data_IF_325167257536
#
_entry.id   IF_325167257536
#
_cell.length_a   1.000
_cell.length_b   1.000
_cell.length_c   1.000
_cell.angle_alpha   90.00
_cell.angle_beta   90.00
_cell.angle_gamma   90.00
#
_symmetry.space_group_name_H-M   'P 1'
#
loop_
_entity.id
_entity.type
_entity.pdbx_description
1 polymer ?
#
# COMPACT_ATOMS: atom_id res chain seq x y z
N UNK A 1 9.28 27.93 2.18
CA UNK A 1 7.68 29.18 1.83
C UNK A 1 7.74 30.06 2.74
N UNK A 2 6.92 31.61 2.49
CA UNK A 2 6.86 32.43 3.29
C UNK A 2 5.74 32.05 3.80
N UNK A 3 5.91 33.09 5.02
CA UNK A 3 6.29 33.00 5.60
C UNK A 3 6.85 31.95 6.52
N UNK A 4 6.54 30.82 7.10
CA UNK A 4 6.50 29.86 8.27
C UNK A 4 8.40 29.58 7.76
N UNK A 5 9.01 29.07 5.94
CA UNK A 5 10.19 28.68 5.96
C UNK A 5 11.10 29.62 6.90
N UNK A 6 11.22 30.94 6.41
CA UNK A 6 12.12 32.05 6.36
C UNK A 6 12.26 31.97 7.78
N UNK A 7 10.93 32.05 8.73
CA UNK A 7 11.07 31.94 10.08
C UNK A 7 11.86 30.76 10.70
N UNK A 8 11.73 29.47 10.37
CA UNK A 8 12.31 28.45 10.56
C UNK A 8 13.89 29.02 10.52
N UNK A 9 14.47 29.13 9.06
CA UNK A 9 15.70 29.46 8.70
C UNK A 9 16.45 30.69 10.02
N UNK A 10 15.51 31.87 10.42
CA UNK A 10 15.89 32.83 10.93
C UNK A 10 16.33 32.19 12.67
N UNK A 11 15.55 31.47 12.96
CA UNK A 11 15.34 30.89 14.18
C UNK A 11 16.93 29.74 14.43
N UNK A 12 17.13 29.09 13.19
CA UNK A 12 17.66 27.84 13.58
C UNK A 12 19.23 28.62 12.93
N UNK A 13 19.46 29.01 12.30
CA UNK A 13 20.55 29.72 11.95
C UNK A 13 21.02 31.06 13.21
N UNK A 14 20.15 32.10 13.73
CA UNK A 14 21.18 32.36 14.77
C UNK A 14 20.95 31.61 15.79
N UNK A 15 20.57 30.54 16.30
CA UNK A 15 20.38 29.76 17.45
C UNK A 15 22.31 29.39 17.64
N UNK A 16 21.84 28.56 16.14
CA UNK A 16 23.09 27.85 15.91
C UNK A 16 24.63 28.41 15.47
N UNK A 17 24.55 29.70 15.06
CA UNK A 17 25.58 30.36 14.22
C UNK A 17 26.11 29.82 13.16
N UNK A 18 25.20 28.96 12.55
CA UNK A 18 25.48 28.76 11.20
C UNK A 18 25.09 29.24 9.96
N UNK A 19 25.91 29.65 8.92
CA UNK A 19 25.45 30.60 8.01
C UNK A 19 24.52 29.93 6.66
N UNK A 20 23.86 28.33 7.26
CA UNK A 20 23.17 27.51 6.32
C UNK A 20 22.62 26.52 7.18
N UNK A 21 21.18 26.68 6.85
CA UNK A 21 19.94 25.91 7.37
C UNK A 21 19.98 24.16 6.96
N UNK A 22 19.82 24.56 5.92
CA UNK A 22 19.93 23.01 4.95
C UNK A 22 20.93 23.04 3.73
N UNK A 23 21.49 21.94 3.02
CA UNK A 23 21.85 22.00 1.75
C UNK A 23 20.85 21.68 1.01
N UNK A 24 19.91 20.63 0.87
CA UNK A 24 19.40 20.75 0.29
C UNK A 24 17.32 20.42 0.88
N UNK A 25 16.82 21.45 -0.16
CA UNK A 25 14.92 21.10 0.64
C UNK A 25 14.31 20.40 -0.58
N UNK A 26 13.66 20.11 0.24
CA UNK A 26 12.65 18.85 -0.18
C UNK A 26 11.54 19.34 0.28
N UNK A 27 9.97 19.71 -0.87
CA UNK A 27 8.69 20.18 -0.39
C UNK A 27 7.51 19.22 -0.17
N UNK A 28 7.01 17.97 0.25
CA UNK A 28 6.03 17.76 0.00
C UNK A 28 4.62 18.45 -0.62
N UNK A 29 3.29 18.13 -0.84
CA UNK A 29 2.49 18.48 -1.54
C UNK A 29 1.14 17.84 -0.01
N UNK A 30 0.33 18.30 -0.53
CA UNK A 30 -1.13 17.99 0.77
C UNK A 30 -1.54 16.60 0.65
N UNK A 31 -1.92 16.12 1.63
CA UNK A 31 -3.03 15.05 1.28
C UNK A 31 -4.17 15.70 1.80
N UNK A 32 -5.45 15.46 0.62
CA UNK A 32 -6.35 15.50 0.78
C UNK A 32 -7.42 14.48 0.89
N UNK A 33 -9.10 14.69 1.50
CA UNK A 33 -9.67 14.20 1.58
C UNK A 33 -10.87 14.03 0.98
N UNK A 34 -11.41 13.44 0.08
CA UNK A 34 -12.77 13.43 -1.05
C UNK A 34 -12.31 14.97 -1.91
N UNK A 35 -11.32 15.19 -2.29
CA UNK A 35 -10.74 16.37 -3.06
C UNK A 35 -10.29 17.90 -2.11
N UNK A 36 -10.82 17.28 -0.86
CA UNK A 36 -10.94 18.50 -0.02
C UNK A 36 -9.41 18.41 0.85
N UNK A 37 -8.89 20.04 1.03
CA UNK A 37 -7.71 19.88 2.26
C UNK A 37 -8.04 19.42 3.66
N UNK A 38 -7.40 18.74 3.87
CA UNK A 38 -7.32 17.89 5.55
C UNK A 38 -7.15 19.04 6.68
N UNK A 39 -8.07 19.40 7.27
CA UNK A 39 -7.83 20.45 8.30
C UNK A 39 -8.80 20.54 9.61
N UNK A 40 -7.94 20.73 10.72
CA UNK A 40 -8.54 20.55 11.85
C UNK A 40 -10.15 21.06 12.51
N UNK A 41 -10.16 22.75 11.17
CA UNK A 41 -11.16 23.24 11.56
C UNK A 41 -12.49 22.26 10.32
N UNK A 42 -12.52 21.80 10.20
CA UNK A 42 -13.43 20.64 8.94
C UNK A 42 -13.69 19.29 9.57
N UNK A 43 -12.85 19.25 10.79
CA UNK A 43 -13.28 17.62 11.72
C UNK A 43 -12.90 16.38 10.81
N UNK A 44 -12.38 16.59 9.76
CA UNK A 44 -12.05 15.51 8.51
C UNK A 44 -10.23 15.33 8.88
N UNK A 45 -9.68 15.27 9.76
CA UNK A 45 -8.65 14.82 9.77
C UNK A 45 -8.77 13.34 9.98
N UNK A 46 -7.54 12.69 9.67
CA UNK A 46 -7.58 11.41 9.45
C UNK A 46 -5.91 10.59 10.39
N UNK A 47 -6.29 10.24 11.56
CA UNK A 47 -5.33 9.26 12.45
C UNK A 47 -5.03 8.59 11.50
N UNK A 48 -3.64 7.71 11.49
CA UNK A 48 -2.89 6.71 10.57
C UNK A 48 -2.86 5.85 11.90
N UNK A 49 -2.99 6.02 12.52
CA UNK A 49 -3.85 4.80 14.17
C UNK A 49 -4.96 4.08 13.67
N UNK A 50 -5.97 4.79 12.84
CA UNK A 50 -7.24 4.23 12.47
C UNK A 50 -7.19 3.68 11.36
N UNK A 51 -6.73 3.42 10.72
CA UNK A 51 -6.24 3.37 9.45
C UNK A 51 -5.35 1.87 9.51
N UNK A 52 -4.67 1.82 10.95
CA UNK A 52 -3.84 0.59 11.05
C UNK A 52 -4.44 -0.46 11.52
N UNK A 53 -5.32 0.23 11.95
CA UNK A 53 -6.88 -1.29 12.78
C UNK A 53 -7.58 -2.06 11.81
N UNK A 54 -7.39 -1.02 10.20
CA UNK A 54 -8.23 -1.60 8.84
C UNK A 54 -7.08 -2.39 7.99
N UNK A 55 -6.01 -1.74 8.39
CA UNK A 55 -5.23 -1.96 6.79
C UNK A 55 -3.62 -2.43 7.61
N UNK A 56 -2.97 -3.28 6.93
CA UNK A 56 -1.82 -3.35 7.21
C UNK A 56 -0.77 -2.41 6.88
N UNK A 57 0.22 -1.79 7.53
CA UNK A 57 1.23 -1.12 7.26
C UNK A 57 1.65 -0.90 5.77
N UNK A 58 1.84 -1.60 5.40
CA UNK A 58 2.51 -1.69 3.71
C UNK A 58 1.42 -1.62 2.90
N UNK A 59 -0.21 -1.90 3.15
CA UNK A 59 -1.40 -0.96 2.37
C UNK A 59 -1.10 0.92 2.59
N UNK A 60 -0.68 1.35 3.75
CA UNK A 60 -0.76 2.54 3.71
C UNK A 60 0.47 3.27 3.15
N UNK A 61 1.36 2.22 2.66
CA UNK A 61 3.08 2.50 2.52
C UNK A 61 2.77 2.78 0.65
N UNK A 62 2.16 1.83 0.25
CA UNK A 62 1.95 1.41 -0.91
C UNK A 62 0.87 2.85 -1.54
N UNK A 63 0.43 3.03 -0.65
CA UNK A 63 -0.68 4.14 -1.17
C UNK A 63 0.21 5.75 -1.50
N UNK A 64 0.68 5.64 -0.31
CA UNK A 64 1.57 6.59 -0.02
C UNK A 64 2.68 7.07 -1.23
N UNK A 65 3.29 5.95 -1.61
CA UNK A 65 3.96 6.06 -2.76
C UNK A 65 3.88 5.70 -4.28
N UNK A 66 1.66 5.88 -4.49
CA UNK A 66 1.28 5.55 -5.24
C UNK A 66 1.05 7.17 -6.66
N UNK A 67 1.89 8.10 -5.32
CA UNK A 67 1.17 9.72 -6.14
C UNK A 67 2.84 9.94 -5.93
N UNK A 68 3.28 10.73 -6.69
CA UNK A 68 4.65 11.52 -6.53
C UNK A 68 4.90 12.36 -5.07
N UNK A 69 5.79 12.39 -4.56
CA UNK A 69 5.82 13.19 -3.31
C UNK A 69 5.30 14.76 -3.42
N UNK A 70 5.35 15.39 -4.55
CA UNK A 70 5.40 16.71 -4.88
C UNK A 70 3.73 17.56 -5.61
N UNK A 71 3.02 15.84 -5.53
CA UNK A 71 1.67 15.69 -5.88
C UNK A 71 0.83 15.63 -4.63
N UNK A 72 -0.49 16.56 -5.16
CA UNK A 72 -1.41 16.17 -4.22
C UNK A 72 -1.72 14.43 -4.24
N UNK A 73 -2.03 13.67 -3.14
CA UNK A 73 -2.23 12.70 -2.44
C UNK A 73 -3.98 12.42 -2.37
N UNK A 74 -4.85 12.26 -2.77
CA UNK A 74 -6.04 11.79 -2.22
C UNK A 74 -6.35 10.85 -1.63
N UNK A 75 -6.58 10.92 -0.69
CA UNK A 75 -6.43 9.67 0.80
C UNK A 75 -8.19 9.01 0.73
N UNK A 76 -8.44 7.63 0.08
CA UNK A 76 -9.51 7.53 0.33
C UNK A 76 -9.54 6.01 0.75
N UNK A 77 -10.84 5.40 1.20
CA UNK A 77 -11.14 3.80 1.37
C UNK A 77 -10.49 3.20 -0.16
N UNK A 78 -11.11 3.79 -1.51
CA UNK A 78 -11.16 2.84 -2.88
C UNK A 78 -9.65 2.66 -3.04
N UNK A 79 -8.67 3.87 -2.95
CA UNK A 79 -7.44 3.95 -3.09
C UNK A 79 -6.65 2.79 -2.00
N UNK A 80 -7.05 2.84 -0.65
CA UNK A 80 -6.79 2.08 0.23
C UNK A 80 -7.10 0.28 -0.05
N UNK A 81 -8.19 0.09 -0.74
CA UNK A 81 -8.63 -1.38 -0.99
C UNK A 81 -7.82 -2.20 -2.59
N UNK A 82 -7.82 -0.80 -2.90
CA UNK A 82 -6.80 -1.05 -4.62
C UNK A 82 -5.56 -1.53 -4.16
N UNK A 83 -4.63 -0.72 -3.35
CA UNK A 83 -3.29 -0.99 -2.75
C UNK A 83 -3.55 -2.33 -2.11
N UNK A 84 -4.63 -2.56 -1.19
CA UNK A 84 -4.30 -3.74 -0.40
C UNK A 84 -4.63 -4.99 -1.19
N UNK A 85 -5.46 -5.02 -2.58
CA UNK A 85 -5.80 -6.21 -3.67
C UNK A 85 -4.19 -6.39 -4.31
N UNK A 86 -3.97 -5.46 -4.94
CA UNK A 86 -2.63 -5.12 -5.26
C UNK A 86 -1.28 -5.95 -4.39
N UNK A 87 -1.12 -6.18 -3.17
CA UNK A 87 -0.49 -6.38 -2.22
C UNK A 87 -0.94 -8.29 -2.14
N UNK A 88 -2.56 -8.17 -2.04
CA UNK A 88 -2.78 -9.91 -1.89
C UNK A 88 -2.24 -10.08 -3.39
N UNK A 89 -2.16 -10.29 -4.15
CA UNK A 89 -1.42 -10.53 -5.71
C UNK A 89 -0.07 -10.92 -5.74
N UNK A 90 0.33 -9.77 -5.27
CA UNK A 90 2.39 -9.61 -5.05
C UNK A 90 2.57 -10.62 -4.11
N UNK A 91 1.84 -10.84 -2.76
CA UNK A 91 2.43 -11.70 -1.78
C UNK A 91 2.34 -13.50 -2.43
N UNK A 92 0.92 -13.29 -3.30
CA UNK A 92 0.97 -14.61 -4.40
C UNK A 92 2.03 -15.24 -5.04
N UNK A 93 3.31 -14.06 -5.42
CA UNK A 93 4.59 -14.51 -6.09
C UNK A 93 5.52 -14.59 -5.17
N UNK A 94 5.69 -13.90 -3.65
CA UNK A 94 6.54 -13.86 -2.58
C UNK A 94 7.10 -14.89 -2.23
N UNK A 95 8.81 -14.42 -2.49
CA UNK A 95 9.80 -15.88 -1.97
C UNK A 95 10.41 -15.25 -1.21
N UNK A 96 10.77 -15.84 -0.15
CA UNK A 96 11.89 -15.50 0.84
C UNK A 96 13.19 -15.47 -0.05
N UNK A 97 13.66 -14.30 0.08
CA UNK A 97 14.81 -13.90 -0.42
C UNK A 97 16.55 -14.00 0.43
N UNK A 98 17.22 -14.77 0.75
CA UNK A 98 17.83 -15.23 1.42
C UNK A 98 19.51 -15.09 0.73
N UNK A 99 19.76 -14.32 -0.37
CA UNK A 99 20.71 -14.04 -1.02
C UNK A 99 20.85 -13.02 -1.47
N UNK A 100 21.81 -12.75 -2.04
CA UNK A 100 22.19 -10.85 -2.51
C UNK A 100 21.56 -10.89 -4.33
N UNK A 101 19.90 -10.83 -4.20
CA UNK A 101 20.19 -10.62 -5.66
C UNK A 101 19.84 -9.63 -6.30
N UNK A 102 20.46 -8.80 -7.44
CA UNK A 102 20.71 -7.79 -7.27
C UNK A 102 19.31 -6.76 -8.51
N UNK A 103 19.02 -5.83 -8.12
CA UNK A 103 18.03 -5.14 -8.93
C UNK A 103 19.03 -4.27 -10.08
N UNK A 104 18.29 -4.58 -11.38
CA UNK A 104 18.85 -4.10 -12.41
C UNK A 104 19.00 -2.00 -12.03
N UNK A 105 19.70 -1.71 -12.52
CA UNK A 105 19.68 0.34 -13.03
C UNK A 105 18.55 0.44 -13.68
N UNK A 106 18.36 -0.22 -14.76
CA UNK A 106 17.47 0.11 -15.74
C UNK A 106 15.90 0.55 -14.80
N UNK A 107 15.65 -1.06 -13.63
CA UNK A 107 15.00 -0.88 -13.18
C UNK A 107 14.67 0.02 -11.75
N UNK A 108 15.89 0.95 -11.52
CA UNK A 108 15.77 1.74 -10.49
C UNK A 108 15.83 3.27 -10.83
N UNK A 109 16.01 3.48 -12.52
CA UNK A 109 15.92 4.80 -13.23
C UNK A 109 14.86 5.80 -12.46
N UNK A 110 13.68 5.18 -12.23
CA UNK A 110 12.90 6.20 -11.90
C UNK A 110 12.82 6.96 -10.49
N UNK A 111 13.16 6.04 -9.48
CA UNK A 111 14.01 6.59 -8.04
C UNK A 111 15.18 7.20 -8.13
N UNK A 112 16.01 7.27 -9.36
CA UNK A 112 16.87 8.45 -9.28
C UNK A 112 16.51 9.88 -10.20
N UNK A 113 15.32 9.37 -10.73
CA UNK A 113 14.62 10.82 -11.02
C UNK A 113 13.88 11.51 -10.26
N UNK A 114 14.04 12.43 -9.65
CA UNK A 114 13.21 12.80 -8.39
C UNK A 114 12.49 12.29 -7.66
N UNK A 115 12.63 10.91 -7.26
CA UNK A 115 12.41 10.12 -6.45
C UNK A 115 10.63 9.18 -6.80
N UNK A 116 10.98 9.53 -8.45
CA UNK A 116 9.61 8.85 -9.10
C UNK A 116 8.66 7.48 -8.43
N UNK A 117 8.43 7.72 -7.18
CA UNK A 117 7.80 5.94 -7.01
C UNK A 117 6.48 5.29 -7.76
N UNK A 118 5.57 6.54 -8.19
CA UNK A 118 4.27 6.16 -9.11
C UNK A 118 5.39 5.22 -10.40
N UNK A 119 6.49 5.91 -10.87
CA UNK A 119 7.33 5.09 -11.83
C UNK A 119 7.87 4.01 -11.33
N UNK A 120 8.27 3.52 -10.39
CA UNK A 120 8.82 2.61 -9.57
C UNK A 120 8.07 1.61 -9.34
N UNK A 121 6.55 1.98 -9.14
CA UNK A 121 5.51 1.32 -8.82
C UNK A 121 5.15 0.12 -9.98
N UNK A 122 4.91 1.38 -11.50
CA UNK A 122 5.00 0.84 -12.74
C UNK A 122 5.89 -0.45 -12.91
N UNK A 123 7.07 -0.41 -12.55
CA UNK A 123 8.14 -1.23 -12.52
C UNK A 123 7.76 -2.41 -11.90
N UNK A 124 7.50 -2.32 -10.80
CA UNK A 124 6.97 -3.22 -9.81
C UNK A 124 5.94 -4.05 -10.61
N UNK A 125 5.32 -3.78 -11.10
CA UNK A 125 4.13 -4.44 -11.54
C UNK A 125 4.65 -5.39 -12.99
N UNK A 126 5.82 -4.89 -13.41
CA UNK A 126 6.17 -5.49 -14.95
C UNK A 126 7.07 -6.50 -14.60
N UNK A 127 7.82 -6.57 -13.49
CA UNK A 127 8.63 -7.84 -12.55
C UNK A 127 7.36 -8.32 -12.27
N UNK A 128 6.26 -8.23 -11.29
CA UNK A 128 5.34 -9.35 -11.33
C UNK A 128 4.64 -10.08 -12.12
N UNK A 129 4.66 -9.27 -12.95
CA UNK A 129 4.11 -10.30 -14.48
C UNK A 129 4.97 -10.95 -14.71
N UNK A 130 6.48 -10.66 -14.99
CA UNK A 130 7.10 -11.70 -15.22
C UNK A 130 7.48 -13.19 -13.85
N UNK A 131 7.38 -12.40 -12.82
CA UNK A 131 7.21 -13.30 -11.94
C UNK A 131 5.91 -14.37 -11.55
N UNK A 132 4.96 -13.76 -11.98
CA UNK A 132 3.92 -14.41 -11.95
C UNK A 132 3.61 -16.31 -12.51
N UNK A 133 4.65 -16.15 -13.68
CA UNK A 133 4.43 -17.05 -14.64
C UNK A 133 6.11 -17.57 -14.81
N UNK A 134 6.61 -16.97 -14.35
CA UNK A 134 8.34 -17.09 -14.32
C UNK A 134 8.73 -17.94 -13.40
N UNK A 135 10.57 -17.68 -13.60
CA UNK A 135 11.31 -18.88 -12.77
C UNK A 135 11.17 -17.79 -11.49
N UNK A 136 11.84 -19.18 -10.50
CA UNK A 136 12.13 -18.89 -9.27
C UNK A 136 13.23 -17.37 -9.02
N UNK A 137 14.04 -17.24 -9.77
CA UNK A 137 14.81 -15.79 -10.28
C UNK A 137 13.84 -14.41 -10.15
N UNK A 138 13.32 -14.78 -11.47
CA UNK A 138 11.90 -13.77 -11.55
C UNK A 138 11.60 -13.42 -10.41
N UNK A 139 10.89 -14.31 -9.72
CA UNK A 139 10.36 -14.17 -8.19
C UNK A 139 11.30 -13.71 -7.00
N UNK A 140 12.73 -13.98 -6.89
CA UNK A 140 13.49 -13.66 -6.41
C UNK A 140 14.03 -11.52 -6.27
N UNK A 141 13.62 -11.71 -8.01
CA UNK A 141 14.26 -10.23 -8.28
C UNK A 141 12.67 -9.41 -7.93
N UNK A 142 11.59 -9.59 -8.08
CA UNK A 142 10.73 -9.03 -7.84
C UNK A 142 10.51 -9.02 -6.56
N UNK A 143 10.97 -10.06 -5.44
CA UNK A 143 10.30 -9.98 -4.06
C UNK A 143 11.25 -9.19 -3.24
N UNK A 144 12.81 -8.99 -4.12
CA UNK A 144 13.85 -7.97 -3.45
C UNK A 144 13.87 -6.46 -3.97
N UNK A 145 12.71 -6.15 -5.14
CA UNK A 145 12.77 -5.17 -5.66
C UNK A 145 11.78 -4.58 -5.07
N UNK A 146 10.44 -5.27 -4.53
CA UNK A 146 9.52 -5.04 -3.50
C UNK A 146 10.22 -4.82 -2.50
N UNK A 147 11.16 -5.23 -1.50
CA UNK A 147 11.73 -4.89 -0.21
C UNK A 147 12.75 -3.71 -0.38
N UNK A 148 13.06 -3.50 -1.42
CA UNK A 148 14.17 -2.13 -1.47
C UNK A 148 13.08 -0.83 -1.02
N UNK A 149 11.91 -1.47 -1.01
CA UNK A 149 10.91 0.46 -1.29
C UNK A 149 10.05 -0.16 -0.03
N UNK A 150 10.39 -1.38 1.14
CA UNK A 150 9.83 -1.46 2.11
C UNK A 150 8.21 -2.08 2.05
N UNK A 151 8.27 -2.71 0.60
CA UNK A 151 6.83 -3.96 0.76
C UNK A 151 7.34 -5.16 0.57
N UNK A 152 6.29 -6.03 1.00
CA UNK A 152 6.99 -7.71 1.32
C UNK A 152 7.93 -7.81 2.25
N UNK A 153 7.97 -7.17 2.97
CA UNK A 153 9.00 -7.11 4.11
C UNK A 153 8.48 -7.98 5.49
N UNK A 154 7.15 -8.95 5.12
CA UNK A 154 7.01 -9.82 6.15
C UNK A 154 6.47 -11.09 5.43
N UNK A 155 6.44 -12.10 6.12
CA UNK A 155 6.34 -13.52 5.27
C UNK A 155 4.72 -13.88 4.68
N UNK A 156 4.61 -14.67 3.71
CA UNK A 156 3.39 -14.55 3.35
C UNK A 156 2.21 -15.16 4.23
N UNK A 157 2.78 -15.76 5.07
CA UNK A 157 2.05 -16.16 6.40
C UNK A 157 1.88 -15.03 7.37
N UNK A 158 2.37 -14.03 7.78
CA UNK A 158 1.84 -13.12 8.45
C UNK A 158 0.77 -12.16 8.21
N UNK A 159 1.24 -11.90 6.79
CA UNK A 159 0.02 -11.05 5.69
C UNK A 159 -0.91 -12.08 5.82
N UNK A 160 -0.96 -13.22 5.50
CA UNK A 160 -2.14 -13.96 5.95
C UNK A 160 -3.08 -14.28 6.98
N UNK A 161 -2.34 -14.15 7.97
CA UNK A 161 -2.76 -14.05 9.84
C UNK A 161 -3.29 -12.95 9.94
N UNK A 162 -2.69 -11.74 9.31
CA UNK A 162 -3.31 -10.48 9.84
C UNK A 162 -4.65 -10.11 8.85
N UNK A 163 -4.64 -10.33 7.59
CA UNK A 163 -5.94 -10.39 6.83
C UNK A 163 -6.62 -11.19 7.76
N UNK A 164 -6.76 -12.55 7.95
CA UNK A 164 -7.71 -13.59 9.36
C UNK A 164 -8.34 -12.86 10.39
N UNK A 165 -7.26 -11.98 11.37
CA UNK A 165 -7.65 -11.29 12.42
C UNK A 165 -8.43 -10.15 11.99
N UNK A 166 -8.44 -9.66 10.65
CA UNK A 166 -9.36 -8.48 10.17
C UNK A 166 -11.09 -9.01 9.79
N UNK A 167 -10.96 -10.04 9.51
CA UNK A 167 -12.06 -11.00 9.69
C UNK A 167 -13.46 -10.49 9.92
N UNK A 168 -14.45 -9.90 9.94
CA UNK A 168 -15.85 -9.68 11.15
C UNK A 168 -16.66 -11.38 11.05
N UNK A 169 -15.95 -12.44 10.01
CA UNK A 169 -16.60 -13.94 10.43
C UNK A 169 -15.42 -14.73 11.07
N UNK A 170 -15.86 -15.39 12.07
CA UNK A 170 -15.03 -17.03 12.21
C UNK A 170 -14.95 -17.42 10.72
N UNK A 171 -13.61 -18.27 11.08
CA UNK A 171 -13.37 -19.18 10.05
C UNK A 171 -14.55 -20.70 9.92
N UNK A 172 -15.22 -20.82 10.91
CA UNK A 172 -16.65 -21.86 10.53
C UNK A 172 -17.76 -21.15 10.52
N UNK A 173 -18.08 -20.04 10.14
CA UNK A 173 -18.66 -19.51 9.77
C UNK A 173 -18.68 -18.93 8.52
N UNK A 174 -17.65 -18.83 8.02
CA UNK A 174 -17.25 -18.31 6.42
C UNK A 174 -17.62 -19.62 5.80
N UNK A 175 -17.04 -20.85 6.50
CA UNK A 175 -17.17 -22.45 5.79
C UNK A 175 -18.55 -22.92 5.65
N UNK A 176 -19.20 -22.49 6.74
CA UNK A 176 -20.93 -22.75 6.48
C UNK A 176 -21.38 -21.99 5.47
N UNK A 177 -21.24 -20.96 5.36
CA UNK A 177 -21.84 -19.65 4.03
C UNK A 177 -21.43 -20.03 3.03
N UNK A 178 -19.82 -20.98 2.56
CA UNK A 178 -19.36 -21.57 1.42
C UNK A 178 -20.55 -22.50 1.11
N UNK A 179 -20.78 -23.31 1.89
CA UNK A 179 -21.25 -24.99 2.08
C UNK A 179 -23.06 -24.63 2.08
N UNK A 180 -23.50 -23.30 2.05
CA UNK A 180 -24.74 -23.19 1.74
C UNK A 180 -25.08 -22.56 0.74
N UNK A 181 -24.07 -22.13 0.10
CA UNK A 181 -23.85 -21.16 -1.26
C UNK A 181 -23.81 -22.45 -2.24
N UNK A 182 -23.07 -23.22 -2.18
CA UNK A 182 -22.93 -24.62 -3.01
C UNK A 182 -23.85 -25.69 -2.99
N UNK A 183 -24.75 -25.13 -2.06
CA UNK A 183 -26.08 -26.19 -1.79
C UNK A 183 -27.10 -25.65 -2.30
N UNK A 184 -26.96 -24.16 -2.77
CA UNK A 184 -27.97 -23.17 -2.85
C UNK A 184 -27.66 -23.15 -4.34
N UNK A 185 -26.39 -23.60 -4.76
CA UNK A 185 -26.51 -23.72 -6.67
C UNK A 185 -26.60 -24.90 -6.93
N UNK A 186 -26.35 -26.23 -6.33
CA UNK A 186 -26.80 -27.71 -7.06
C UNK A 186 -28.44 -27.69 -6.90
N UNK A 187 -29.12 -26.51 -5.91
CA UNK A 187 -30.48 -26.71 -6.14
C UNK A 187 -30.55 -25.94 -7.23
N UNK A 188 -29.78 -25.15 -7.94
CA UNK A 188 -30.05 -24.05 -9.21
C UNK A 188 -31.00 -22.77 -8.34
N UNK A 189 -31.11 -22.41 -7.20
CA UNK A 189 -31.16 -21.20 -6.44
C UNK A 189 -30.27 -20.31 -6.89
N UNK A 190 -29.97 -19.55 -7.67
CA UNK A 190 -28.70 -18.94 -7.72
C UNK A 190 -28.99 -17.19 -7.33
N UNK A 191 -30.21 -17.10 -6.64
CA UNK A 191 -30.42 -15.63 -6.29
C UNK A 191 -30.15 -15.84 -5.05
N UNK A 192 -30.23 -16.93 -4.16
CA UNK A 192 -29.71 -17.29 -2.74
C UNK A 192 -27.93 -17.02 -3.06
N UNK A 193 -27.73 -18.03 -3.69
CA UNK A 193 -26.09 -18.39 -4.05
C UNK A 193 -25.54 -16.42 -4.27
N UNK A 194 -26.14 -15.91 -4.58
CA UNK A 194 -25.45 -14.46 -5.64
C UNK A 194 -25.95 -13.24 -3.90
N UNK A 195 -26.91 -13.81 -3.64
CA UNK A 195 -27.05 -12.73 -2.08
C UNK A 195 -25.93 -13.47 -0.81
N UNK A 196 -25.65 -14.97 -0.60
CA UNK A 196 -24.97 -14.86 0.19
C UNK A 196 -23.40 -14.70 -0.50
N UNK A 197 -22.89 -14.68 -1.54
CA UNK A 197 -21.59 -14.14 -2.23
C UNK A 197 -21.14 -12.93 -2.09
N UNK A 198 -22.67 -12.01 -2.31
CA UNK A 198 -22.25 -10.65 -1.97
C UNK A 198 -22.21 -10.22 -0.03
N UNK A 199 -23.10 -11.05 0.44
CA UNK A 199 -22.98 -11.33 2.40
C UNK A 199 -21.43 -11.40 2.36
N UNK A 200 -20.79 -11.99 1.52
CA UNK A 200 -19.10 -12.60 1.82
C UNK A 200 -18.38 -11.58 1.61
N UNK A 201 -18.52 -10.99 -0.32
CA UNK A 201 -17.81 -9.82 -0.15
C UNK A 201 -18.01 -8.47 0.81
N UNK A 202 -19.21 -7.95 1.11
CA UNK A 202 -19.18 -7.32 2.17
C UNK A 202 -18.66 -7.26 2.83
N UNK A 203 -18.29 -8.30 3.37
CA UNK A 203 -17.95 -8.83 4.97
C UNK A 203 -15.70 -9.23 4.69
N UNK A 204 -15.84 -8.95 3.26
CA UNK A 204 -13.99 -8.74 2.59
C UNK A 204 -13.51 -10.52 2.42
N UNK A 205 -14.15 -11.43 1.91
CA UNK A 205 -14.45 -12.52 2.06
C UNK A 205 -14.44 -13.01 0.50
#
# INVERSE_FOLDING_TARGET
>A
IFPHHENEIAQSVCANKTKKFANYWVHNNFITISKEKMAKSQGNILKISDYKKKYNGQVLRLALMSTHYSQPLDWNDKLMDECNRTLDKWYNCYVPVNKKVLIEDNDLKPLYDDLNTPGFIAVLHKLFDKAKDGTLEDKEIFSTACKFVGLLDQSKDEWDSFKKQNLKLSENDILKKIEERNKARDKKDYELADKIRNELLDKGI
#
